data_IF_645170360271
#
_entry.id   IF_645170360271
#
_cell.length_a   1.000
_cell.length_b   1.000
_cell.length_c   1.000
_cell.angle_alpha   90.00
_cell.angle_beta   90.00
_cell.angle_gamma   90.00
#
_symmetry.space_group_name_H-M   'P 1'
#
loop_
_entity.id
_entity.type
_entity.pdbx_description
1 polymer ?
#
# COMPACT_ATOMS: atom_id res chain seq x y z
N UNK A 1 -14.11 9.09 2.15
CA UNK A 1 -13.23 9.85 3.36
C UNK A 1 -11.62 9.85 3.22
N UNK A 2 -11.45 10.86 4.32
CA UNK A 2 -10.31 11.27 4.13
C UNK A 2 -8.76 10.83 4.95
N UNK A 3 -8.34 9.47 3.98
CA UNK A 3 -7.07 9.07 4.80
C UNK A 3 -5.79 10.17 5.06
N UNK A 4 -6.22 10.71 6.26
CA UNK A 4 -4.93 11.09 6.86
C UNK A 4 -4.10 10.45 6.88
N UNK A 5 -2.82 10.35 5.96
CA UNK A 5 -1.55 9.32 6.33
C UNK A 5 -0.79 10.04 7.86
N UNK A 6 -1.06 9.44 9.27
CA UNK A 6 -0.38 9.84 10.42
C UNK A 6 0.77 10.08 10.36
N UNK A 7 1.51 11.53 10.43
CA UNK A 7 2.77 12.07 10.77
C UNK A 7 3.77 11.34 9.35
N UNK A 8 3.73 11.55 8.43
CA UNK A 8 4.76 12.20 7.68
C UNK A 8 5.33 13.68 7.72
N UNK A 9 6.87 13.60 8.10
CA UNK A 9 7.98 14.10 7.63
C UNK A 9 8.69 14.22 6.91
N UNK A 10 8.85 14.99 5.65
CA UNK A 10 10.04 14.56 4.88
C UNK A 10 11.42 14.85 5.59
N UNK A 11 12.44 14.21 5.10
CA UNK A 11 13.48 14.22 5.54
C UNK A 11 14.32 15.96 5.41
N UNK A 12 14.68 16.59 6.40
CA UNK A 12 15.04 17.72 6.59
C UNK A 12 16.87 17.82 7.03
N UNK A 13 16.97 18.91 7.76
CA UNK A 13 18.30 19.24 8.16
C UNK A 13 18.42 18.48 9.42
N UNK A 14 17.54 18.23 9.95
CA UNK A 14 17.58 17.95 11.51
C UNK A 14 17.32 16.21 11.14
N UNK A 15 17.00 15.53 10.31
CA UNK A 15 16.83 14.55 10.25
C UNK A 15 18.35 13.40 9.18
N UNK A 16 18.33 14.27 8.18
CA UNK A 16 19.53 14.19 7.16
C UNK A 16 21.19 13.78 7.83
N UNK A 17 21.32 14.03 8.73
CA UNK A 17 22.60 13.72 9.19
C UNK A 17 22.63 12.43 10.20
N UNK A 18 21.39 12.18 10.39
CA UNK A 18 21.35 10.39 11.20
C UNK A 18 21.04 9.84 9.68
N UNK A 19 20.55 9.62 8.73
CA UNK A 19 19.84 9.04 7.84
C UNK A 19 21.70 8.91 6.59
N UNK A 20 22.69 10.09 6.90
CA UNK A 20 23.66 9.73 5.87
C UNK A 20 24.48 8.76 6.95
N UNK A 21 24.74 9.25 8.55
CA UNK A 21 25.39 7.77 9.35
C UNK A 21 25.01 6.68 9.43
N UNK A 22 23.83 6.44 9.10
CA UNK A 22 22.98 5.10 9.27
C UNK A 22 23.49 4.58 8.08
N UNK A 23 23.49 4.98 6.49
CA UNK A 23 23.78 4.11 5.50
C UNK A 23 25.34 4.17 5.74
N UNK A 24 26.45 5.18 5.98
CA UNK A 24 27.81 4.89 6.57
C UNK A 24 27.68 3.47 7.18
N UNK A 25 27.17 3.36 8.59
CA UNK A 25 27.14 1.96 8.96
C UNK A 25 26.96 1.15 8.49
N UNK A 26 25.70 0.39 7.67
CA UNK A 26 25.32 -0.22 6.28
C UNK A 26 26.42 -0.16 5.55
N UNK A 27 27.19 0.82 4.91
CA UNK A 27 27.96 0.48 3.67
C UNK A 27 29.36 -0.62 4.91
N UNK A 28 29.25 0.08 5.94
CA UNK A 28 30.92 -0.83 7.00
C UNK A 28 30.07 -2.15 7.13
N UNK A 29 29.37 -2.71 7.31
CA UNK A 29 28.39 -3.94 7.56
C UNK A 29 27.85 -4.17 8.98
N UNK A 30 28.12 -2.77 9.79
CA UNK A 30 28.51 -2.28 11.07
C UNK A 30 27.10 -2.30 11.35
N UNK A 31 26.28 -3.22 11.56
CA UNK A 31 24.58 -3.30 11.95
C UNK A 31 24.58 -3.03 13.39
N UNK A 32 25.53 -3.41 13.96
CA UNK A 32 25.18 -2.65 15.64
C UNK A 32 25.27 -1.20 15.77
N UNK A 33 26.36 -1.15 15.44
CA UNK A 33 26.22 1.05 14.82
C UNK A 33 24.89 1.39 14.88
N UNK A 34 25.00 0.81 13.23
CA UNK A 34 23.47 1.24 12.75
C UNK A 34 22.52 0.89 13.38
N UNK A 35 22.28 -0.01 14.23
CA UNK A 35 21.23 -0.44 14.97
C UNK A 35 20.45 0.99 16.29
N UNK A 36 22.28 0.40 17.00
CA UNK A 36 22.11 1.55 18.30
C UNK A 36 21.31 3.70 17.91
N UNK A 37 22.06 3.45 16.60
CA UNK A 37 21.92 4.52 15.92
C UNK A 37 20.38 5.15 16.10
N UNK A 38 19.55 4.24 15.68
CA UNK A 38 18.23 4.31 15.07
C UNK A 38 17.85 4.28 16.54
N UNK A 39 18.28 3.44 17.63
CA UNK A 39 17.56 3.34 19.06
C UNK A 39 17.25 4.80 19.86
N UNK A 40 18.72 5.08 19.67
CA UNK A 40 18.85 6.48 20.38
C UNK A 40 18.47 7.85 19.67
N UNK A 41 18.30 7.47 18.77
CA UNK A 41 17.63 9.13 17.80
C UNK A 41 15.58 8.40 17.88
N UNK A 42 15.22 7.35 18.15
CA UNK A 42 13.62 6.83 17.92
C UNK A 42 12.97 8.02 18.05
N UNK A 43 12.88 8.61 19.22
CA UNK A 43 11.57 9.72 19.45
C UNK A 43 11.52 10.71 18.60
N UNK A 44 13.04 11.28 18.11
CA UNK A 44 13.26 12.25 16.92
C UNK A 44 12.90 11.70 15.58
N UNK A 45 13.08 10.49 15.10
CA UNK A 45 12.69 9.81 13.87
C UNK A 45 11.78 9.39 13.95
N UNK A 46 10.86 9.15 14.48
CA UNK A 46 9.08 8.58 14.93
C UNK A 46 8.33 9.64 13.72
N UNK A 47 8.55 10.94 13.58
CA UNK A 47 7.71 11.45 12.46
C UNK A 47 8.32 11.29 11.39
N UNK A 48 9.65 10.98 10.55
CA UNK A 48 9.88 10.64 9.77
C UNK A 48 9.82 9.18 9.19
N UNK A 49 9.73 8.29 9.77
CA UNK A 49 9.02 6.86 9.88
C UNK A 49 7.75 6.65 8.93
N UNK A 50 8.05 5.92 8.05
CA UNK A 50 6.62 5.03 7.42
C UNK A 50 6.08 4.38 8.43
N UNK A 51 4.63 4.72 8.73
CA UNK A 51 4.05 4.12 9.46
C UNK A 51 3.31 3.13 8.84
N UNK A 52 4.47 1.36 9.15
CA UNK A 52 3.73 0.04 8.41
C UNK A 52 2.57 -0.31 8.71
N UNK A 53 1.83 -0.43 9.63
CA UNK A 53 0.27 -0.69 9.91
C UNK A 53 -0.41 0.50 9.25
N UNK A 54 -0.42 1.73 8.71
CA UNK A 54 -1.13 2.54 8.16
C UNK A 54 -0.90 2.01 6.41
N UNK A 55 -0.07 1.38 6.22
CA UNK A 55 0.37 1.17 4.52
C UNK A 55 -0.21 -0.57 5.05
N UNK A 56 -0.11 -1.26 5.75
CA UNK A 56 -0.90 -2.68 6.05
C UNK A 56 -2.24 -2.74 5.92
N UNK A 57 -2.77 -1.49 6.48
CA UNK A 57 -4.97 -1.31 6.56
C UNK A 57 -4.71 -0.98 4.79
N UNK A 58 -3.85 -0.33 4.48
CA UNK A 58 -4.19 0.15 2.80
C UNK A 58 -4.09 -0.63 1.85
N UNK A 59 -3.03 -1.91 1.74
CA UNK A 59 -3.03 -3.19 1.15
C UNK A 59 -4.13 -3.59 1.53
N UNK A 60 -4.55 -4.01 2.81
CA UNK A 60 -5.95 -4.57 3.20
C UNK A 60 -7.19 -4.16 2.49
N UNK A 61 -7.44 -2.64 2.27
CA UNK A 61 -8.71 -2.08 1.76
C UNK A 61 -8.62 -2.45 0.49
N UNK A 62 -7.52 -2.38 -0.31
CA UNK A 62 -7.22 -2.78 -1.38
C UNK A 62 -7.73 -3.87 -1.59
N UNK A 63 -7.54 -5.47 -1.33
CA UNK A 63 -7.38 -6.20 -1.52
C UNK A 63 -9.14 -6.66 -1.21
N UNK A 64 -9.51 -6.17 -0.28
CA UNK A 64 -10.92 -6.42 -0.19
C UNK A 64 -11.91 -5.92 -1.05
N UNK A 65 -11.48 -5.00 -1.22
CA UNK A 65 -12.07 -3.74 -2.97
C UNK A 65 -11.75 -4.77 -3.80
N UNK A 66 -10.94 -5.01 -4.43
CA UNK A 66 -10.68 -6.08 -5.48
C UNK A 66 -11.20 -7.43 -5.60
N UNK A 67 -11.56 -8.14 -4.12
CA UNK A 67 -12.00 -9.33 -3.97
C UNK A 67 -13.96 -9.24 -3.85
N UNK A 68 -14.24 -7.96 -3.64
CA UNK A 68 -15.88 -7.53 -3.94
C UNK A 68 -15.85 -7.07 -5.21
N UNK A 69 -15.22 -6.32 -5.98
CA UNK A 69 -15.57 -6.36 -7.46
C UNK A 69 -15.19 -7.69 -8.32
N UNK A 70 -14.14 -8.21 -7.95
CA UNK A 70 -14.54 -9.62 -8.74
C UNK A 70 -15.44 -10.50 -8.67
N UNK A 71 -15.84 -10.17 -6.80
CA UNK A 71 -17.12 -11.36 -6.64
C UNK A 71 -18.32 -10.61 -7.39
N UNK A 72 -18.49 -9.55 -7.82
CA UNK A 72 -19.47 -8.55 -8.72
C UNK A 72 -19.95 -8.88 -10.05
N UNK A 73 -18.61 -8.86 -10.89
CA UNK A 73 -18.13 -8.29 -12.29
C UNK A 73 -18.06 -9.66 -12.42
N UNK A 74 -19.04 -10.30 -13.27
CA UNK A 74 -19.24 -11.41 -14.15
C UNK A 74 -19.08 -10.72 -15.36
N UNK A 75 -17.97 -11.83 -16.10
CA UNK A 75 -18.18 -11.85 -17.72
C UNK A 75 -18.91 -12.59 -18.26
N UNK A 76 -20.35 -12.23 -19.15
CA UNK A 76 -21.38 -13.34 -19.46
C UNK A 76 -20.63 -13.26 -21.32
N UNK A 77 -20.56 -14.20 -22.13
CA UNK A 77 -20.46 -14.45 -23.36
C UNK A 77 -22.10 -15.29 -23.71
N UNK A 78 -22.60 -14.87 -24.73
CA UNK A 78 -23.77 -15.37 -25.76
C UNK A 78 -23.59 -15.77 -26.87
N UNK A 79 -23.59 -16.91 -27.13
CA UNK A 79 -23.52 -17.22 -28.93
C UNK A 79 -24.51 -16.61 -30.08
N UNK A 80 -25.92 -16.03 -29.20
CA UNK A 80 -26.96 -15.57 -30.24
C UNK A 80 -27.34 -14.30 -29.87
N UNK A 81 -26.57 -13.26 -29.84
CA UNK A 81 -26.83 -12.16 -29.52
C UNK A 81 -28.09 -11.68 -28.32
N UNK A 82 -28.70 -12.67 -27.46
CA UNK A 82 -29.70 -12.83 -26.34
C UNK A 82 -29.33 -12.35 -25.01
N UNK A 83 -29.78 -11.26 -24.60
CA UNK A 83 -29.49 -10.70 -23.20
C UNK A 83 -29.31 -12.24 -22.20
N UNK A 84 -28.12 -12.46 -21.52
CA UNK A 84 -28.27 -13.85 -20.56
C UNK A 84 -29.46 -13.28 -19.66
N UNK A 85 -30.28 -14.29 -19.09
CA UNK A 85 -31.07 -14.37 -18.02
C UNK A 85 -30.50 -14.27 -16.79
N UNK A 86 -30.61 -13.38 -15.87
CA UNK A 86 -29.74 -13.56 -14.20
C UNK A 86 -30.17 -12.55 -13.27
N UNK A 87 -29.58 -12.35 -12.09
CA UNK A 87 -29.64 -11.38 -11.98
C UNK A 87 -27.73 -11.02 -11.11
N UNK A 88 -27.29 -10.26 -12.68
CA UNK A 88 -25.94 -9.56 -12.56
C UNK A 88 -26.01 -8.80 -11.97
N UNK A 89 -24.41 -8.60 -10.96
CA UNK A 89 -24.09 -7.44 -10.56
C UNK A 89 -23.78 -6.33 -10.99
N UNK A 90 -24.01 -5.05 -10.59
CA UNK A 90 -22.99 -4.07 -11.52
C UNK A 90 -21.91 -4.09 -11.84
N UNK A 91 -21.35 -3.58 -13.14
CA UNK A 91 -20.06 -3.99 -13.63
C UNK A 91 -20.26 -4.95 -14.67
N UNK A 92 -21.13 -5.84 -14.57
CA UNK A 92 -21.18 -7.01 -15.31
C UNK A 92 -21.01 -6.46 -16.87
N UNK A 93 -19.81 -7.33 -17.75
CA UNK A 93 -19.84 -7.32 -19.10
C UNK A 93 -20.63 -8.24 -20.07
N UNK A 94 -21.26 -7.97 -20.68
CA UNK A 94 -21.83 -8.82 -21.56
C UNK A 94 -21.46 -8.67 -22.96
N UNK A 95 -20.83 -9.83 -23.64
CA UNK A 95 -20.41 -9.57 -25.18
C UNK A 95 -21.07 -10.81 -25.72
N UNK A 96 -21.28 -10.62 -26.90
CA UNK A 96 -22.08 -11.67 -28.05
C UNK A 96 -21.00 -11.81 -28.93
N UNK A 97 -20.30 -13.10 -29.05
CA UNK A 97 -19.81 -13.60 -30.51
C UNK A 97 -20.65 -13.19 -32.18
N UNK A 98 -20.17 -12.33 -32.78
CA UNK A 98 -20.59 -12.02 -34.21
C UNK A 98 -20.46 -13.22 -35.06
#
# INVERSE_FOLDING_TARGET
MSYQLSNYKDVDATAAPLVLQYYKYMDQEDFAAASRLLEENHELLKPYIIDMNGINKIEQGLYEMWQTASSTQAVVITEDETEPEGNFGQGTEWFAEY
#
